data_IF_101649093798
#
_entry.id   IF_101649093798
#
_cell.length_a   1.000
_cell.length_b   1.000
_cell.length_c   1.000
_cell.angle_alpha   90.00
_cell.angle_beta   90.00
_cell.angle_gamma   90.00
#
_symmetry.space_group_name_H-M   'P 1'
#
loop_
_entity.id
_entity.type
_entity.pdbx_description
1 polymer ?
#
# COMPACT_ATOMS: atom_id res chain seq x y z
N UNK A 1 24.84 -2.59 8.52
CA UNK A 1 23.09 -2.99 8.47
C UNK A 1 22.30 -2.40 7.00
N UNK A 2 21.92 -3.50 6.36
CA UNK A 2 21.11 -2.47 5.32
C UNK A 2 19.64 -2.32 5.71
N UNK A 3 19.21 -0.81 5.09
CA UNK A 3 18.43 -0.63 5.70
C UNK A 3 16.71 -1.37 4.47
N UNK A 4 15.40 -1.24 5.04
CA UNK A 4 14.54 -1.52 4.11
C UNK A 4 14.53 0.11 3.61
N UNK A 5 14.81 -0.27 2.28
CA UNK A 5 14.65 0.98 0.98
C UNK A 5 14.13 0.26 -0.66
N UNK A 6 13.77 1.31 -1.39
CA UNK A 6 13.24 0.54 -2.57
C UNK A 6 14.81 0.42 -3.12
N UNK A 7 15.97 0.59 -3.04
CA UNK A 7 16.92 -0.09 -3.61
C UNK A 7 16.91 -1.27 -3.02
N UNK A 8 16.63 -2.07 -2.13
CA UNK A 8 16.80 -3.29 -1.53
C UNK A 8 14.85 -4.07 -2.53
N UNK A 9 14.29 -3.20 -3.08
CA UNK A 9 13.39 -4.25 -3.28
C UNK A 9 13.46 -4.57 -4.99
N UNK A 10 14.54 -5.12 -5.09
CA UNK A 10 14.95 -5.72 -6.27
C UNK A 10 13.82 -6.34 -7.21
N UNK A 11 13.01 -7.20 -7.04
CA UNK A 11 12.01 -7.71 -7.23
C UNK A 11 10.93 -6.94 -7.49
N UNK A 12 10.76 -5.62 -6.97
CA UNK A 12 9.58 -4.27 -6.90
C UNK A 12 8.29 -4.69 -6.26
N UNK A 13 8.43 -5.08 -5.57
CA UNK A 13 7.28 -5.63 -4.58
C UNK A 13 6.67 -5.14 -3.62
N UNK A 14 7.17 -4.45 -3.32
CA UNK A 14 6.52 -2.59 -2.75
C UNK A 14 6.13 -1.97 -3.67
N UNK A 15 6.73 -1.56 -4.95
CA UNK A 15 6.19 -1.58 -5.94
C UNK A 15 4.86 -1.46 -6.64
N UNK A 16 4.89 -3.10 -7.20
CA UNK A 16 3.73 -3.59 -7.15
C UNK A 16 2.45 -3.25 -6.01
N UNK A 17 2.74 -3.99 -4.84
CA UNK A 17 1.50 -3.48 -4.05
C UNK A 17 1.20 -2.21 -3.71
N UNK A 18 2.48 -1.05 -3.90
CA UNK A 18 1.61 0.25 -3.55
C UNK A 18 0.94 0.61 -5.15
N UNK A 19 0.70 -0.01 -6.14
CA UNK A 19 0.06 0.16 -7.43
C UNK A 19 -0.88 -0.16 -7.45
N UNK A 20 -1.12 -1.79 -6.50
CA UNK A 20 -2.20 -2.26 -6.70
C UNK A 20 -3.22 -1.39 -5.56
N UNK A 21 -2.51 -0.92 -4.37
CA UNK A 21 -3.37 -0.06 -3.05
C UNK A 21 -3.81 0.90 -4.10
N UNK A 22 -3.27 2.12 -4.83
CA UNK A 22 -3.65 2.49 -6.20
C UNK A 22 -4.91 2.49 -6.77
N UNK A 23 -4.40 1.40 -7.47
CA UNK A 23 -5.52 1.38 -8.25
C UNK A 23 -6.64 0.80 -7.53
N UNK A 24 -7.24 0.15 -6.56
CA UNK A 24 -8.02 -0.09 -5.84
C UNK A 24 -8.55 0.94 -4.78
N UNK A 25 -7.72 2.01 -4.50
CA UNK A 25 -8.47 3.51 -4.33
C UNK A 25 -8.99 4.31 -5.45
N UNK A 26 -8.47 3.94 -6.30
CA UNK A 26 -9.05 5.16 -7.63
C UNK A 26 -10.54 4.43 -8.27
N UNK A 27 -10.55 3.38 -7.87
CA UNK A 27 -11.71 2.55 -8.23
C UNK A 27 -12.95 2.71 -7.54
N UNK A 28 -12.51 3.00 -5.98
CA UNK A 28 -13.51 3.20 -4.94
C UNK A 28 -13.80 4.85 -5.07
N UNK A 29 -12.81 5.73 -6.15
CA UNK A 29 -12.89 7.54 -6.03
C UNK A 29 -12.46 8.11 -4.49
N UNK A 30 -11.61 7.82 -3.77
CA UNK A 30 -10.88 7.83 -2.72
C UNK A 30 -9.62 8.80 -3.14
N UNK A 31 -9.99 9.47 -2.18
CA UNK A 31 -8.70 10.33 -2.83
C UNK A 31 -7.13 9.71 -1.46
N UNK A 32 -6.24 9.98 -1.71
CA UNK A 32 -5.00 9.61 -0.60
C UNK A 32 -5.64 9.84 0.56
N UNK A 33 -5.42 11.16 0.92
CA UNK A 33 -6.23 11.03 2.02
C UNK A 33 -7.40 10.75 2.92
N UNK A 34 -8.46 10.77 2.34
CA UNK A 34 -9.62 9.79 2.54
C UNK A 34 -8.85 8.24 2.97
N UNK A 35 -8.34 7.81 2.13
CA UNK A 35 -7.76 6.04 2.33
C UNK A 35 -7.14 5.85 3.43
N UNK A 36 -6.18 7.13 3.59
CA UNK A 36 -5.23 7.12 4.99
C UNK A 36 -5.74 7.61 6.02
N UNK A 37 -7.00 8.68 6.47
CA UNK A 37 -7.86 8.59 7.33
C UNK A 37 -8.64 7.16 7.52
N UNK A 38 -9.42 6.45 6.57
CA UNK A 38 -9.92 5.49 6.54
C UNK A 38 -9.11 4.24 7.54
N UNK A 39 -8.23 4.19 6.80
CA UNK A 39 -6.66 3.27 6.92
C UNK A 39 -6.36 3.46 8.54
N UNK A 40 -6.15 4.96 9.27
CA UNK A 40 -5.75 5.49 9.99
C UNK A 40 -3.87 5.24 10.10
N UNK A 41 -3.87 5.70 8.72
CA UNK A 41 -2.58 6.06 8.59
C UNK A 41 -1.97 7.91 8.04
N UNK A 42 -0.86 8.10 8.42
CA UNK A 42 -0.50 9.28 8.13
C UNK A 42 -0.84 9.59 6.41
N UNK A 43 -1.00 10.51 6.08
CA UNK A 43 -1.20 10.73 4.57
C UNK A 43 0.18 10.89 4.08
N UNK A 44 0.75 11.45 4.25
CA UNK A 44 2.29 11.60 3.37
C UNK A 44 2.94 9.68 3.91
N UNK A 45 2.60 9.00 4.72
CA UNK A 45 3.09 7.57 4.55
C UNK A 45 2.35 7.01 3.43
N UNK A 46 1.24 7.20 3.71
CA UNK A 46 -0.04 6.67 2.61
C UNK A 46 1.11 6.89 0.92
N UNK A 47 1.11 8.26 0.77
CA UNK A 47 1.67 8.26 -0.85
C UNK A 47 3.16 7.69 -0.65
N UNK A 48 3.88 7.29 0.41
CA UNK A 48 5.03 6.74 0.02
C UNK A 48 5.09 5.31 0.01
N UNK A 49 3.56 4.87 0.72
CA UNK A 49 3.29 2.88 0.46
C UNK A 49 3.18 3.13 -1.57
N UNK A 50 2.00 4.23 -1.66
CA UNK A 50 1.38 3.92 -3.13
C UNK A 50 2.87 3.91 -4.27
N UNK A 51 3.88 4.88 -3.62
CA UNK A 51 4.56 5.22 -4.57
C UNK A 51 6.13 3.90 -4.52
N UNK A 52 5.79 3.22 -3.41
CA UNK A 52 6.83 1.82 -2.90
C UNK A 52 7.63 2.25 -2.77
N UNK A 53 7.97 3.20 -2.17
CA UNK A 53 8.68 4.32 -1.03
C UNK A 53 9.29 3.53 0.40
N UNK A 54 8.83 2.91 0.63
CA UNK A 54 8.76 2.37 2.51
C UNK A 54 8.17 1.26 2.05
N UNK A 55 8.75 0.24 3.19
CA UNK A 55 8.84 -0.97 3.53
C UNK A 55 6.99 -0.93 4.64
N UNK A 56 6.46 -1.19 4.14
CA UNK A 56 4.87 -1.09 4.66
C UNK A 56 5.11 -2.69 5.68
N UNK A 57 4.10 -2.32 7.30
CA UNK A 57 4.28 -3.66 7.83
C UNK A 57 2.90 -4.64 7.38
N UNK A 58 2.61 -5.47 8.10
CA UNK A 58 1.97 -6.59 7.86
C UNK A 58 0.80 -5.81 8.55
N UNK A 59 0.98 -4.86 9.05
CA UNK A 59 -0.37 -4.81 10.11
C UNK A 59 -1.17 -3.38 8.83
N UNK A 60 -0.26 -2.36 8.66
CA UNK A 60 -0.70 -1.59 7.63
C UNK A 60 -1.22 -1.68 6.53
N UNK A 61 -0.77 -2.83 5.87
CA UNK A 61 -1.36 -3.38 4.56
C UNK A 61 -3.02 -4.39 5.02
N UNK A 62 -2.90 -4.89 6.45
CA UNK A 62 -4.33 -5.12 7.01
C UNK A 62 -5.09 -3.80 6.97
N UNK A 63 -4.89 -2.68 7.56
CA UNK A 63 -5.47 -1.46 7.72
C UNK A 63 -5.72 -1.01 6.57
N UNK A 64 -5.14 -0.73 5.72
CA UNK A 64 -5.42 -0.71 4.11
C UNK A 64 -6.23 -1.53 3.65
N UNK A 65 -6.23 -2.64 3.53
CA UNK A 65 -7.23 -3.78 2.91
C UNK A 65 -8.52 -3.69 3.88
N UNK A 66 -8.37 -3.51 4.96
CA UNK A 66 -9.78 -2.87 5.46
C UNK A 66 -10.90 -2.00 5.29
N UNK A 67 -9.74 -1.05 4.67
CA UNK A 67 -10.35 0.56 4.51
C UNK A 67 -10.98 0.33 3.07
N UNK A 68 -10.17 -0.27 2.38
CA UNK A 68 -10.38 -0.57 0.65
C UNK A 68 -11.55 -1.50 0.77
N UNK A 69 -12.05 -2.12 2.25
CA UNK A 69 -12.66 -3.38 1.89
C UNK A 69 -13.00 -4.52 0.91
N UNK A 70 -11.19 -5.06 1.48
CA UNK A 70 -10.92 -6.45 0.38
C UNK A 70 -9.77 -7.16 1.39
N UNK A 71 -9.73 -8.38 1.04
CA UNK A 71 -8.66 -8.79 1.95
C UNK A 71 -6.77 -8.78 1.28
N UNK A 72 -6.76 -8.87 2.59
CA UNK A 72 -5.30 -8.87 2.43
C UNK A 72 -4.89 -9.56 0.88
N UNK A 73 -5.29 -11.09 1.11
CA UNK A 73 -4.91 -11.99 0.21
C UNK A 73 -5.27 -11.54 -0.94
N UNK A 74 -6.40 -10.88 -1.35
CA UNK A 74 -6.72 -10.23 -2.43
C UNK A 74 -6.43 -9.23 -2.96
N UNK A 75 -5.95 -7.88 -2.51
CA UNK A 75 -5.04 -7.16 -2.82
C UNK A 75 -3.42 -7.51 -3.11
N UNK A 76 -3.02 -8.72 -2.02
CA UNK A 76 -1.80 -9.08 -2.71
C UNK A 76 -1.61 -9.79 -4.19
N UNK A 77 -3.18 -10.45 -4.68
CA UNK A 77 -3.36 -11.37 -5.40
C UNK A 77 -3.30 -10.50 -6.46
N UNK A 78 -4.08 -9.07 -6.73
CA UNK A 78 -4.12 -8.10 -7.44
C UNK A 78 -2.64 -7.37 -8.10
N UNK A 79 -1.65 -7.50 -6.68
CA UNK A 79 -0.53 -6.88 -6.95
C UNK A 79 0.62 -7.82 -7.83
N UNK A 80 0.12 -9.27 -7.67
CA UNK A 80 1.06 -10.03 -8.62
C UNK A 80 1.94 -10.87 -7.24
N UNK A 81 1.69 -10.96 -6.23
CA UNK A 81 2.35 -11.32 -5.15
C UNK A 81 1.91 -12.51 -4.88
#
# INVERSE_FOLDING_TARGET
MPRQSIKTDSDGRLLKLGTAIRAARLERKLSQEALADAAGIDRSHMGKIERGERNVSVLNVARVATALNVSVASLMTSAGL
#
